data_IF_121073032196
#
_entry.id   IF_121073032196
#
_cell.length_a   1.000
_cell.length_b   1.000
_cell.length_c   1.000
_cell.angle_alpha   90.00
_cell.angle_beta   90.00
_cell.angle_gamma   90.00
#
_symmetry.space_group_name_H-M   'P 1'
#
loop_
_entity.id
_entity.type
_entity.pdbx_description
1 polymer ?
#
# COMPACT_ATOMS: atom_id res chain seq x y z
N UNK A 1 32.75 11.99 -13.75
CA UNK A 1 32.61 11.05 -14.61
C UNK A 1 31.78 10.05 -14.09
N UNK A 2 30.75 9.26 -14.17
CA UNK A 2 30.26 8.53 -13.11
C UNK A 2 29.50 8.00 -13.64
N UNK A 3 29.79 6.32 -13.60
CA UNK A 3 28.97 5.38 -13.85
C UNK A 3 28.46 4.46 -12.90
N UNK A 4 27.08 3.86 -13.17
CA UNK A 4 26.00 3.41 -12.19
C UNK A 4 25.93 2.12 -13.54
N UNK A 5 25.21 0.91 -12.51
CA UNK A 5 24.96 -0.73 -12.66
C UNK A 5 24.23 -0.87 -11.68
N UNK A 6 23.14 -2.26 -12.46
CA UNK A 6 22.97 -3.25 -11.40
C UNK A 6 22.85 -4.80 -12.04
N UNK A 7 22.90 -5.61 -11.21
CA UNK A 7 22.63 -6.54 -11.39
C UNK A 7 21.01 -7.91 -10.86
N UNK A 8 21.07 -8.82 -11.31
CA UNK A 8 19.66 -8.95 -10.80
C UNK A 8 19.84 -9.69 -9.48
N UNK A 9 19.13 -9.67 -8.32
CA UNK A 9 19.23 -10.61 -7.48
C UNK A 9 18.39 -11.45 -6.65
N UNK A 10 17.87 -12.02 -5.90
CA UNK A 10 16.65 -12.72 -5.35
C UNK A 10 17.14 -13.24 -3.96
N UNK A 11 16.41 -13.02 -2.96
CA UNK A 11 16.54 -13.61 -1.44
C UNK A 11 14.83 -14.78 -1.42
N UNK A 12 15.41 -15.98 -1.08
CA UNK A 12 14.34 -16.41 -0.70
C UNK A 12 13.44 -16.59 0.87
N UNK A 13 13.50 -15.54 1.41
CA UNK A 13 13.15 -14.99 2.53
C UNK A 13 13.24 -13.95 3.16
N UNK A 14 12.23 -13.15 3.07
CA UNK A 14 11.55 -11.71 3.75
C UNK A 14 10.56 -12.56 4.50
N UNK A 15 10.53 -11.80 5.49
CA UNK A 15 10.09 -11.89 7.02
C UNK A 15 9.04 -10.77 6.64
N UNK A 16 7.44 -10.94 6.77
CA UNK A 16 6.78 -9.89 6.63
C UNK A 16 5.36 -10.10 6.86
N UNK A 17 4.55 -9.19 6.70
CA UNK A 17 2.91 -9.26 6.90
C UNK A 17 2.23 -9.25 5.77
N UNK A 18 0.93 -9.61 5.39
CA UNK A 18 -0.23 -9.61 4.75
C UNK A 18 -0.96 -8.37 5.54
N UNK A 19 -1.37 -7.65 5.62
CA UNK A 19 -2.70 -6.73 6.39
C UNK A 19 -3.51 -6.39 5.36
N UNK A 20 -4.77 -7.09 5.89
CA UNK A 20 -5.99 -6.62 5.16
C UNK A 20 -6.65 -5.51 6.24
N UNK A 21 -7.28 -4.33 5.92
CA UNK A 21 -7.55 -3.15 6.01
C UNK A 21 -9.20 -3.05 5.68
N UNK A 22 -10.06 -2.71 6.18
CA UNK A 22 -11.39 -2.38 5.63
C UNK A 22 -11.56 -1.25 6.21
N UNK A 23 -11.44 -0.01 6.03
CA UNK A 23 -11.96 1.46 6.16
C UNK A 23 -13.41 1.76 5.45
N UNK A 24 -13.68 3.04 6.38
CA UNK A 24 -14.93 3.50 5.87
C UNK A 24 -14.52 5.20 5.65
N UNK A 25 -15.33 5.88 4.70
CA UNK A 25 -15.17 7.04 4.38
C UNK A 25 -16.32 8.10 3.92
N UNK A 26 -16.40 8.92 4.03
CA UNK A 26 -17.72 9.99 3.59
C UNK A 26 -17.46 9.63 1.67
N UNK A 27 -18.69 9.41 0.80
CA UNK A 27 -18.68 9.37 -0.64
C UNK A 27 -18.32 10.28 -1.26
N UNK A 28 -17.22 11.16 -0.89
CA UNK A 28 -16.44 12.65 -1.79
C UNK A 28 -15.61 12.57 -2.79
N UNK A 29 -15.47 13.52 -3.07
CA UNK A 29 -14.37 13.11 -4.32
C UNK A 29 -13.21 13.53 -4.12
N UNK A 30 -12.90 13.78 -3.01
CA UNK A 30 -11.53 13.72 -1.61
C UNK A 30 -11.12 12.33 -1.68
N UNK A 31 -12.31 11.56 -1.04
CA UNK A 31 -12.00 10.32 -0.64
C UNK A 31 -11.21 9.27 -2.23
N UNK A 32 -12.38 9.57 -2.90
CA UNK A 32 -11.81 9.04 -4.22
C UNK A 32 -10.38 9.15 -4.68
N UNK A 33 -9.80 10.75 -4.51
CA UNK A 33 -8.42 10.98 -5.16
C UNK A 33 -7.52 10.54 -4.23
N UNK A 34 -7.98 10.36 -2.27
CA UNK A 34 -7.45 9.95 -1.68
C UNK A 34 -7.30 8.04 -2.03
N UNK A 35 -8.20 7.39 -2.35
CA UNK A 35 -7.97 6.27 -2.63
C UNK A 35 -7.26 5.61 -4.09
N UNK A 36 -7.46 6.94 -5.02
CA UNK A 36 -6.43 6.71 -6.23
C UNK A 36 -4.78 7.11 -5.83
N UNK A 37 -4.94 7.78 -5.15
CA UNK A 37 -3.05 8.19 -4.65
C UNK A 37 -2.66 6.97 -3.50
N UNK A 38 -3.41 5.98 -2.94
CA UNK A 38 -2.91 5.43 -1.89
C UNK A 38 -1.66 3.95 -2.66
N UNK A 39 -1.57 3.83 -3.90
CA UNK A 39 -1.20 2.67 -4.61
C UNK A 39 0.58 3.38 -4.63
N UNK A 40 0.64 4.18 -5.12
CA UNK A 40 1.56 5.83 -5.14
C UNK A 40 2.58 6.16 -3.82
N UNK A 41 1.95 5.93 -2.73
CA UNK A 41 2.48 6.63 -1.98
C UNK A 41 3.44 5.98 -0.94
N UNK A 42 4.04 6.89 -0.50
CA UNK A 42 5.51 6.20 0.02
C UNK A 42 5.16 6.16 1.90
N UNK A 43 4.96 5.36 2.48
CA UNK A 43 5.09 5.33 3.80
C UNK A 43 6.09 4.74 4.73
N UNK A 44 6.48 5.68 6.19
CA UNK A 44 7.54 5.38 6.79
C UNK A 44 6.92 4.26 7.69
N UNK A 45 7.08 3.11 8.28
CA UNK A 45 6.68 2.06 9.17
C UNK A 45 8.36 1.84 9.54
N UNK A 46 8.01 1.97 10.73
CA UNK A 46 9.00 2.07 11.90
C UNK A 46 9.51 -0.15 11.96
N UNK A 47 10.73 -0.01 11.71
CA UNK A 47 11.01 -1.43 11.75
C UNK A 47 10.52 -2.37 10.79
N UNK A 48 9.56 -1.75 9.38
CA UNK A 48 8.89 -2.13 8.11
C UNK A 48 9.25 -1.57 7.05
N UNK A 49 9.19 -2.15 5.67
CA UNK A 49 8.75 -1.64 4.33
C UNK A 49 7.62 -1.98 4.22
N UNK A 50 7.02 -0.76 3.45
CA UNK A 50 5.82 -0.99 2.36
C UNK A 50 5.93 -1.63 0.97
N UNK A 51 6.12 -2.99 0.87
CA UNK A 51 6.22 -3.17 -0.21
C UNK A 51 5.17 -3.44 -1.40
N UNK A 52 4.53 -3.05 -1.03
CA UNK A 52 2.96 -3.01 -1.85
C UNK A 52 1.70 -2.96 -0.37
N UNK A 53 1.10 -1.66 -1.88
CA UNK A 53 -0.10 -1.23 -1.38
C UNK A 53 -1.55 -1.20 -2.72
N UNK A 54 -2.41 -2.10 -2.23
CA UNK A 54 -3.53 -2.13 -2.86
C UNK A 54 -4.58 -1.76 -2.47
N UNK A 55 -6.02 -1.10 -3.35
CA UNK A 55 -7.00 -0.67 -3.13
C UNK A 55 -7.85 -2.30 -3.48
N UNK A 56 -7.95 -2.85 -2.67
CA UNK A 56 -9.21 -4.60 -3.21
C UNK A 56 -10.12 -4.43 -3.45
N UNK A 57 -10.98 -3.75 -2.73
CA UNK A 57 -12.48 -3.61 -3.00
C UNK A 57 -12.88 -2.33 -3.17
N UNK A 58 -13.69 -1.41 -3.36
CA UNK A 58 -14.46 -0.23 -3.24
C UNK A 58 -15.80 -0.52 -3.24
N UNK A 59 -16.37 0.04 -2.24
CA UNK A 59 -18.05 -0.58 -2.11
C UNK A 59 -18.94 1.03 -2.20
N UNK A 60 -19.81 1.08 -2.54
CA UNK A 60 -20.92 2.37 -2.26
C UNK A 60 -21.98 2.07 -2.19
N UNK A 61 -22.22 3.08 -1.10
CA UNK A 61 -23.76 3.85 -0.70
C UNK A 61 -23.89 5.07 -1.07
N UNK A 62 -25.41 5.40 -0.60
CA UNK A 62 -25.79 6.82 -0.67
C UNK A 62 -24.81 7.65 0.31
N UNK A 63 -24.40 7.19 1.37
CA UNK A 63 -24.27 8.22 2.71
C UNK A 63 -22.30 7.43 3.25
N UNK A 64 -21.91 6.33 2.60
CA UNK A 64 -20.99 5.75 2.91
C UNK A 64 -20.52 5.21 1.96
N UNK A 65 -18.60 5.16 1.98
CA UNK A 65 -18.12 4.47 1.20
C UNK A 65 -17.20 3.94 1.83
N UNK A 66 -16.99 2.76 1.34
CA UNK A 66 -16.06 1.45 1.93
C UNK A 66 -14.92 0.94 1.43
N UNK A 67 -13.47 0.93 1.66
CA UNK A 67 -12.56 0.19 0.95
C UNK A 67 -11.57 -1.23 1.49
N UNK A 68 -11.65 -2.09 0.85
CA UNK A 68 -10.56 -2.87 1.51
C UNK A 68 -9.23 -2.75 0.88
N UNK A 69 -7.87 -2.74 1.73
CA UNK A 69 -6.86 -2.18 1.50
C UNK A 69 -6.20 -3.80 1.71
N UNK A 70 -5.35 -4.18 1.32
CA UNK A 70 -4.05 -4.96 0.99
C UNK A 70 -3.19 -4.37 1.03
N UNK A 71 -2.15 -4.58 2.37
CA UNK A 71 -0.78 -4.13 2.10
C UNK A 71 0.29 -4.91 2.92
N UNK A 72 1.44 -5.33 2.13
CA UNK A 72 2.51 -5.90 2.23
C UNK A 72 3.39 -5.48 2.88
N UNK A 73 3.96 -5.92 4.04
CA UNK A 73 4.84 -5.22 4.72
C UNK A 73 6.34 -5.99 4.97
N UNK A 74 7.81 -5.57 4.79
CA UNK A 74 8.48 -6.33 5.18
C UNK A 74 9.49 -6.05 6.02
N UNK A 75 10.15 -6.68 7.14
CA UNK A 75 10.75 -6.11 8.60
C UNK A 75 12.03 -5.75 7.76
N UNK A 76 12.35 -4.48 8.59
CA UNK A 76 13.63 -4.11 8.39
C UNK A 76 14.46 -3.96 9.29
N UNK A 77 15.07 -4.79 9.17
CA UNK A 77 16.25 -5.37 10.49
C UNK A 77 17.62 -3.99 10.80
#
# INVERSE_FOLDING_TARGET
>A
MTASGWRRWASATFVGARHSITIQLLPEAAADAWLAGLSEAEFVLRGNLVADLKVAAVRRATDALAADLEILTVETE
#
